data_IF_477961551864
#
_entry.id   IF_477961551864
#
_cell.length_a   1.000
_cell.length_b   1.000
_cell.length_c   1.000
_cell.angle_alpha   90.00
_cell.angle_beta   90.00
_cell.angle_gamma   90.00
#
_symmetry.space_group_name_H-M   'P 1'
#
loop_
_entity.id
_entity.type
_entity.pdbx_description
1 polymer ?
#
# COMPACT_ATOMS: atom_id res chain seq x y z
N UNK A 1 -10.11 2.64 37.65
CA UNK A 1 -11.39 2.40 36.46
C UNK A 1 -11.58 3.44 35.26
N UNK A 2 -10.71 3.40 34.48
CA UNK A 2 -10.93 4.72 33.16
C UNK A 2 -11.61 4.25 32.51
N UNK A 3 -12.97 4.93 32.30
CA UNK A 3 -13.92 4.61 31.29
C UNK A 3 -13.50 5.41 29.97
N UNK A 4 -12.98 5.11 29.30
CA UNK A 4 -12.68 5.97 28.08
C UNK A 4 -13.83 6.42 27.84
N UNK A 5 -14.72 7.43 27.66
CA UNK A 5 -15.69 8.19 27.16
C UNK A 5 -15.43 8.67 25.73
N UNK A 6 -16.63 7.94 24.77
CA UNK A 6 -16.08 8.15 23.32
C UNK A 6 -16.66 9.87 23.40
N UNK A 7 -16.54 10.78 22.26
CA UNK A 7 -17.11 12.08 21.96
C UNK A 7 -18.50 11.80 21.22
N UNK A 8 -19.47 11.87 21.25
CA UNK A 8 -20.97 12.03 20.80
C UNK A 8 -20.39 12.89 19.91
N UNK A 9 -20.71 12.80 18.82
CA UNK A 9 -20.82 13.80 18.00
C UNK A 9 -22.60 13.95 18.04
N UNK A 10 -23.22 15.05 18.30
CA UNK A 10 -24.90 15.18 17.33
C UNK A 10 -24.74 15.74 15.80
N UNK A 11 -25.26 14.47 15.31
CA UNK A 11 -25.73 15.14 13.78
C UNK A 11 -26.69 16.13 13.77
N UNK A 12 -26.83 17.24 14.09
CA UNK A 12 -27.14 18.22 13.66
C UNK A 12 -27.85 17.75 11.91
N UNK A 13 -28.77 17.43 11.66
CA UNK A 13 -29.32 17.37 10.27
C UNK A 13 -29.26 18.93 9.57
N UNK A 14 -28.17 19.53 9.06
CA UNK A 14 -28.26 20.26 8.11
C UNK A 14 -28.91 20.58 7.03
N UNK A 15 -30.47 20.98 6.76
CA UNK A 15 -31.28 21.31 5.79
C UNK A 15 -30.64 21.55 4.80
N UNK A 16 -30.81 20.64 3.89
CA UNK A 16 -30.35 20.16 2.54
C UNK A 16 -31.13 22.08 1.68
N UNK A 17 -31.57 22.94 2.10
CA UNK A 17 -32.54 23.80 1.64
C UNK A 17 -31.10 25.17 2.10
N UNK A 18 -30.64 25.14 3.22
CA UNK A 18 -29.54 26.06 3.60
C UNK A 18 -28.50 26.01 2.57
N UNK A 19 -28.25 24.76 2.11
CA UNK A 19 -27.04 24.69 1.27
C UNK A 19 -26.89 24.87 -0.24
N UNK A 20 -28.67 25.12 -0.36
CA UNK A 20 -29.16 25.30 -2.23
C UNK A 20 -29.31 27.07 -1.96
N UNK A 21 -29.25 27.12 -0.69
CA UNK A 21 -30.15 29.04 -0.99
C UNK A 21 -28.44 29.48 -0.59
N UNK A 22 -27.37 29.21 -0.33
CA UNK A 22 -26.09 29.84 -0.34
C UNK A 22 -25.61 29.48 -1.58
N UNK A 23 -25.81 28.85 -2.56
CA UNK A 23 -25.34 27.86 -3.59
C UNK A 23 -25.85 28.81 -4.98
N UNK A 24 -27.24 29.16 -4.77
CA UNK A 24 -27.96 30.54 -6.19
C UNK A 24 -27.03 32.04 -5.23
N UNK A 25 -27.24 32.06 -4.11
CA UNK A 25 -26.43 33.60 -3.98
C UNK A 25 -25.16 33.73 -4.55
N UNK A 26 -24.32 32.58 -4.54
CA UNK A 26 -22.98 32.81 -5.40
C UNK A 26 -23.14 32.83 -6.96
N UNK A 27 -24.41 32.36 -7.66
CA UNK A 27 -24.54 32.47 -8.55
C UNK A 27 -24.90 33.65 -9.65
N UNK A 28 -24.98 34.62 -8.27
CA UNK A 28 -25.29 36.21 -9.16
C UNK A 28 -24.57 37.13 -8.96
N UNK A 29 -23.45 37.00 -9.06
CA UNK A 29 -22.87 38.62 -8.73
C UNK A 29 -21.65 37.37 -10.30
N UNK A 30 -21.26 38.02 -10.86
CA UNK A 30 -20.51 38.02 -11.86
C UNK A 30 -20.66 39.55 -12.92
N UNK A 31 -19.90 40.16 -12.44
CA UNK A 31 -20.25 41.27 -13.19
C UNK A 31 -18.43 42.25 -13.25
N UNK A 32 -17.84 42.21 -14.46
CA UNK A 32 -16.93 43.46 -14.79
C UNK A 32 -15.74 42.77 -14.46
N UNK A 33 -14.75 42.71 -15.62
CA UNK A 33 -13.18 42.61 -16.11
C UNK A 33 -12.05 42.23 -16.03
N UNK A 34 -12.26 40.98 -16.58
CA UNK A 34 -10.69 40.34 -16.87
C UNK A 34 -10.45 39.55 -18.15
N UNK A 35 -11.30 39.47 -19.22
CA UNK A 35 -10.98 39.81 -20.64
C UNK A 35 -9.83 39.66 -21.23
N UNK A 36 -8.60 39.81 -20.98
CA UNK A 36 -7.22 40.21 -21.15
C UNK A 36 -6.64 39.22 -21.62
N UNK A 37 -6.55 38.31 -20.48
CA UNK A 37 -5.85 36.89 -20.62
C UNK A 37 -6.02 35.34 -21.02
N UNK A 38 -7.46 35.16 -20.91
CA UNK A 38 -8.18 33.88 -21.69
C UNK A 38 -8.04 33.56 -22.97
N UNK A 39 -7.78 34.55 -23.88
CA UNK A 39 -7.69 34.86 -25.44
C UNK A 39 -6.21 34.20 -26.23
N UNK A 40 -5.59 34.05 -25.38
CA UNK A 40 -3.40 33.69 -25.86
C UNK A 40 -4.02 32.14 -25.57
N UNK A 41 -3.92 31.74 -27.02
CA UNK A 41 -3.47 30.51 -27.45
C UNK A 41 -2.33 29.59 -27.35
N UNK A 42 -2.10 28.34 -26.61
CA UNK A 42 -0.78 27.93 -26.69
C UNK A 42 0.21 27.90 -27.56
N UNK A 43 -0.54 28.51 -29.12
CA UNK A 43 0.81 28.71 -29.91
C UNK A 43 0.94 30.28 -30.03
N UNK A 44 0.55 30.76 -29.38
CA UNK A 44 0.62 32.58 -29.60
C UNK A 44 2.09 33.10 -28.39
N UNK A 45 2.19 31.79 -27.20
CA UNK A 45 3.16 32.14 -26.13
C UNK A 45 4.09 31.14 -26.90
N UNK A 46 4.52 29.66 -27.52
CA UNK A 46 4.84 29.10 -28.12
C UNK A 46 6.05 30.02 -28.79
N UNK A 47 5.37 31.05 -29.86
CA UNK A 47 5.89 31.74 -30.64
C UNK A 47 6.32 33.05 -30.26
N UNK A 48 5.99 33.08 -28.91
CA UNK A 48 6.70 34.34 -28.36
C UNK A 48 8.02 33.73 -27.48
N UNK A 49 7.95 32.75 -27.33
CA UNK A 49 9.22 32.33 -26.24
C UNK A 49 10.29 31.85 -27.56
N UNK A 50 10.16 31.39 -28.59
CA UNK A 50 10.64 31.03 -29.91
C UNK A 50 11.18 32.42 -30.14
N UNK A 51 10.91 33.61 -30.06
CA UNK A 51 11.37 34.73 -30.39
C UNK A 51 12.65 35.57 -29.60
N UNK A 52 12.15 35.71 -27.99
CA UNK A 52 12.63 35.29 -27.11
C UNK A 52 14.42 34.89 -26.84
N UNK A 53 14.48 33.47 -27.59
CA UNK A 53 15.37 32.64 -27.87
C UNK A 53 16.02 33.33 -29.05
N UNK A 54 15.46 33.86 -30.01
CA UNK A 54 16.13 34.25 -31.12
C UNK A 54 17.30 35.71 -30.79
N UNK A 55 16.52 36.84 -30.37
CA UNK A 55 16.63 37.86 -29.78
C UNK A 55 18.45 37.45 -28.62
N UNK A 56 18.01 36.59 -27.70
CA UNK A 56 19.16 36.48 -26.88
C UNK A 56 20.15 36.14 -27.30
N UNK A 57 20.39 35.15 -28.42
CA UNK A 57 21.20 34.45 -29.19
C UNK A 57 22.00 35.91 -30.25
N UNK A 58 21.41 36.89 -30.60
CA UNK A 58 22.38 37.96 -31.48
C UNK A 58 22.11 39.54 -30.46
N UNK A 59 22.33 39.40 -29.33
CA UNK A 59 23.11 40.40 -28.60
C UNK A 59 24.30 40.06 -27.84
N UNK A 60 24.70 38.66 -28.21
CA UNK A 60 26.34 38.17 -27.81
C UNK A 60 27.30 37.74 -28.53
N UNK A 61 27.16 39.03 -29.84
CA UNK A 61 28.73 38.81 -30.70
C UNK A 61 29.17 39.74 -30.31
N UNK A 62 30.17 39.87 -29.45
CA UNK A 62 31.71 40.92 -30.00
C UNK A 62 32.49 39.71 -30.17
N UNK A 63 34.01 40.34 -30.69
CA UNK A 63 34.87 39.52 -31.03
C UNK A 63 36.36 39.38 -30.48
N UNK A 64 36.40 37.90 -29.52
CA UNK A 64 38.31 38.00 -29.25
C UNK A 64 38.84 37.19 -29.94
N UNK A 65 40.16 37.18 -30.57
CA UNK A 65 40.90 37.55 -31.37
C UNK A 65 41.50 35.33 -30.67
N UNK A 66 42.54 34.96 -31.31
CA UNK A 66 42.84 33.13 -31.33
C UNK A 66 44.31 33.45 -30.63
N UNK A 67 43.85 32.99 -29.81
CA UNK A 67 45.66 32.05 -28.56
C UNK A 67 45.63 30.52 -29.04
N UNK A 68 47.12 30.30 -29.56
CA UNK A 68 47.05 28.83 -29.80
C UNK A 68 47.93 28.04 -28.52
N UNK A 69 47.59 27.06 -28.49
CA UNK A 69 48.51 25.85 -28.02
C UNK A 69 49.18 25.97 -25.95
N UNK A 70 48.63 24.97 -25.38
CA UNK A 70 49.83 23.88 -24.93
C UNK A 70 48.85 22.72 -24.58
N UNK A 71 49.17 21.52 -24.54
CA UNK A 71 48.92 20.17 -24.50
C UNK A 71 49.04 19.53 -22.93
N UNK A 72 47.84 19.38 -22.50
CA UNK A 72 47.52 18.18 -21.34
C UNK A 72 46.60 17.52 -20.89
N UNK A 73 46.43 16.60 -20.85
CA UNK A 73 45.32 15.47 -20.47
C UNK A 73 44.54 16.17 -19.40
N UNK A 74 43.80 16.89 -19.03
CA UNK A 74 42.41 16.28 -18.03
C UNK A 74 41.15 16.30 -18.58
N UNK A 75 40.39 15.24 -17.86
CA UNK A 75 38.79 15.24 -18.68
C UNK A 75 38.26 16.08 -17.53
N UNK A 76 37.19 16.87 -18.12
CA UNK A 76 36.32 17.33 -17.17
C UNK A 76 35.48 16.06 -16.04
N UNK A 77 35.29 16.58 -15.30
CA UNK A 77 34.31 15.83 -13.98
C UNK A 77 33.32 15.70 -14.58
N UNK A 78 32.22 14.85 -14.82
CA UNK A 78 31.08 14.57 -15.01
C UNK A 78 30.51 14.94 -13.73
N UNK A 79 29.75 15.73 -13.33
CA UNK A 79 28.97 16.49 -12.48
C UNK A 79 28.06 15.20 -12.19
N UNK A 80 28.37 14.13 -11.40
CA UNK A 80 27.30 13.01 -10.93
C UNK A 80 26.30 14.02 -10.16
N UNK A 81 25.22 13.93 -10.70
CA UNK A 81 23.77 14.04 -10.07
C UNK A 81 23.41 12.81 -9.44
N UNK A 82 23.97 13.00 -7.98
CA UNK A 82 23.95 12.25 -6.87
C UNK A 82 22.45 12.50 -6.46
N UNK A 83 21.25 11.36 -7.25
CA UNK A 83 20.27 11.15 -6.79
C UNK A 83 20.25 11.09 -5.01
N UNK A 84 20.03 11.86 -4.51
CA UNK A 84 19.51 11.54 -2.56
C UNK A 84 18.59 11.09 -2.29
N UNK A 85 18.86 9.89 -2.43
CA UNK A 85 17.10 9.10 -1.86
C UNK A 85 17.46 9.67 -0.02
N UNK A 86 16.78 10.40 -0.04
CA UNK A 86 16.45 10.83 1.37
C UNK A 86 15.23 10.27 2.19
N UNK A 87 15.49 8.72 2.64
CA UNK A 87 14.49 8.19 2.91
C UNK A 87 15.52 8.41 4.86
N UNK A 88 14.55 9.72 5.63
CA UNK A 88 14.53 9.61 6.85
C UNK A 88 13.61 10.27 7.47
N UNK A 89 12.66 9.03 8.42
CA UNK A 89 12.22 9.29 9.24
C UNK A 89 12.81 9.86 10.47
N UNK A 90 12.10 10.57 11.68
CA UNK A 90 12.44 11.19 12.39
C UNK A 90 11.33 12.25 13.19
N UNK A 91 10.01 11.40 13.60
CA UNK A 91 10.21 11.84 15.33
C UNK A 91 10.71 12.60 16.14
N UNK A 92 9.67 12.90 17.24
CA UNK A 92 9.71 14.05 18.48
C UNK A 92 8.52 14.49 18.94
N UNK A 93 8.12 13.59 19.85
CA UNK A 93 7.20 13.88 21.05
C UNK A 93 7.58 13.45 22.37
N UNK A 94 8.45 13.82 23.45
CA UNK A 94 8.69 13.16 24.79
C UNK A 94 7.35 12.73 25.53
N UNK A 95 7.19 11.43 26.69
CA UNK A 95 6.89 11.46 27.37
C UNK A 95 7.29 10.69 28.20
N UNK A 96 8.38 11.04 29.46
CA UNK A 96 9.08 9.95 30.22
C UNK A 96 7.68 9.36 31.02
N UNK A 97 8.39 7.43 31.22
CA UNK A 97 7.09 6.48 31.50
C UNK A 97 8.10 5.25 32.36
N UNK A 98 9.40 5.65 32.48
CA UNK A 98 9.98 4.30 33.39
C UNK A 98 8.94 3.35 33.73
N UNK A 99 9.57 1.89 33.07
CA UNK A 99 9.64 0.40 34.22
C UNK A 99 8.79 -0.58 33.25
N UNK A 100 9.71 -1.59 32.46
CA UNK A 100 9.96 -2.79 33.19
C UNK A 100 8.94 -4.03 33.20
N UNK A 101 8.94 -4.38 31.83
CA UNK A 101 9.34 -5.98 31.91
C UNK A 101 8.65 -6.87 30.61
N UNK A 102 9.88 -6.71 30.13
CA UNK A 102 9.48 -7.80 28.91
C UNK A 102 9.30 -9.12 28.58
N UNK A 103 7.98 -10.24 28.81
CA UNK A 103 8.35 -11.40 28.70
C UNK A 103 6.98 -10.93 27.21
N UNK A 104 8.01 -11.53 26.11
CA UNK A 104 7.82 -12.69 24.86
C UNK A 104 8.62 -12.99 23.80
N UNK A 105 8.80 -14.48 24.25
CA UNK A 105 8.81 -15.33 23.27
C UNK A 105 8.71 -14.55 21.75
N UNK A 106 10.30 -14.60 21.03
CA UNK A 106 10.47 -14.29 19.62
C UNK A 106 11.44 -15.85 19.18
N UNK A 107 10.74 -16.83 19.16
CA UNK A 107 11.39 -17.59 17.54
C UNK A 107 11.55 -16.84 16.44
N UNK A 108 12.74 -16.74 16.29
CA UNK A 108 12.79 -16.29 15.16
C UNK A 108 14.64 -16.33 15.14
N UNK A 109 14.63 -17.07 14.15
CA UNK A 109 15.95 -17.39 13.57
C UNK A 109 16.85 -16.73 13.22
N UNK A 110 17.78 -15.72 13.98
CA UNK A 110 18.90 -15.38 13.39
C UNK A 110 19.92 -15.81 14.20
N UNK A 111 20.64 -16.43 12.86
CA UNK A 111 21.92 -16.58 13.29
C UNK A 111 23.03 -15.51 13.38
N UNK A 112 22.51 -15.05 14.92
CA UNK A 112 23.84 -14.38 15.18
C UNK A 112 25.10 -14.86 14.99
N UNK A 113 25.79 -14.47 14.23
CA UNK A 113 27.41 -14.59 13.83
C UNK A 113 27.90 -14.08 14.88
N UNK A 114 27.64 -14.08 16.22
CA UNK A 114 28.56 -13.76 17.38
C UNK A 114 28.54 -15.46 18.08
N UNK A 115 28.89 -15.86 17.38
CA UNK A 115 29.98 -17.06 17.93
C UNK A 115 31.30 -16.00 18.11
N UNK A 116 31.30 -15.68 19.20
CA UNK A 116 32.52 -15.36 19.72
C UNK A 116 33.10 -16.86 19.90
N UNK A 117 34.11 -16.37 19.08
CA UNK A 117 35.76 -17.77 19.06
C UNK A 117 36.23 -17.21 20.39
N UNK A 118 35.89 -17.42 21.42
CA UNK A 118 36.65 -17.24 22.78
C UNK A 118 37.47 -18.33 22.18
N UNK A 119 38.66 -17.91 21.78
CA UNK A 119 39.94 -18.38 21.86
C UNK A 119 40.01 -19.33 22.47
N UNK A 120 40.27 -20.58 22.82
CA UNK A 120 41.02 -21.31 24.33
C UNK A 120 42.26 -20.04 24.49
N UNK A 121 42.19 -20.19 25.69
CA UNK A 121 43.87 -18.94 26.14
C UNK A 121 44.83 -20.14 25.87
N UNK A 122 44.99 -21.38 26.02
CA UNK A 122 45.13 -22.91 25.65
C UNK A 122 44.93 -24.24 25.44
N UNK A 123 45.52 -24.94 24.64
CA UNK A 123 44.46 -26.52 24.16
C UNK A 123 43.82 -26.90 25.94
N UNK A 124 44.70 -26.65 26.93
CA UNK A 124 44.50 -27.87 28.26
C UNK A 124 43.52 -26.56 29.11
N UNK A 125 43.13 -25.25 28.82
CA UNK A 125 42.51 -24.59 29.60
C UNK A 125 40.96 -24.84 29.66
N UNK A 126 40.92 -25.06 30.90
CA UNK A 126 38.88 -25.34 30.97
C UNK A 126 38.06 -24.06 30.18
N UNK A 127 36.88 -24.76 29.91
CA UNK A 127 36.08 -24.21 29.80
C UNK A 127 35.02 -23.57 30.48
N UNK A 128 35.30 -21.64 30.49
CA UNK A 128 34.28 -20.94 31.51
C UNK A 128 33.01 -20.63 31.02
N UNK A 129 32.07 -20.85 31.75
CA UNK A 129 30.42 -20.56 31.56
C UNK A 129 29.77 -19.53 32.45
N UNK A 130 28.93 -19.07 31.90
CA UNK A 130 28.39 -17.92 33.08
C UNK A 130 27.68 -18.75 33.90
N UNK A 131 27.56 -18.61 35.51
CA UNK A 131 26.67 -18.54 36.36
C UNK A 131 25.26 -18.43 36.24
N UNK A 132 24.90 -16.93 35.46
CA UNK A 132 23.81 -16.22 35.34
C UNK A 132 22.87 -17.06 34.30
N UNK A 133 23.58 -18.56 33.59
CA UNK A 133 22.36 -19.00 32.60
C UNK A 133 22.62 -20.25 33.52
N UNK A 134 20.99 -21.13 33.01
CA UNK A 134 20.83 -22.18 33.96
C UNK A 134 21.64 -23.13 33.33
N UNK A 135 22.27 -24.72 33.46
CA UNK A 135 22.43 -25.59 33.01
C UNK A 135 21.20 -26.04 32.17
N UNK A 136 21.45 -26.64 31.10
CA UNK A 136 20.70 -26.94 30.20
C UNK A 136 19.90 -28.48 30.82
N UNK A 137 18.58 -29.17 31.41
CA UNK A 137 18.75 -30.35 31.69
C UNK A 137 18.96 -31.54 31.00
N UNK A 138 18.83 -31.57 29.74
CA UNK A 138 18.85 -32.79 28.95
C UNK A 138 20.36 -32.20 27.66
N UNK A 139 21.32 -33.21 27.82
CA UNK A 139 22.50 -32.90 26.87
C UNK A 139 22.41 -33.10 25.10
N UNK A 140 22.56 -32.20 24.91
CA UNK A 140 22.98 -32.26 23.70
C UNK A 140 23.78 -33.26 22.87
N UNK A 141 23.28 -33.99 22.60
CA UNK A 141 24.00 -35.38 21.72
C UNK A 141 24.63 -34.74 20.23
N UNK A 142 25.57 -34.52 19.56
CA UNK A 142 25.92 -34.26 18.69
C UNK A 142 25.74 -34.66 17.49
N UNK A 143 24.96 -34.42 16.63
CA UNK A 143 24.15 -35.87 15.58
C UNK A 143 23.02 -36.54 15.62
N UNK A 144 22.45 -36.07 17.08
CA UNK A 144 20.60 -36.37 17.45
C UNK A 144 20.64 -35.09 17.25
N UNK A 145 19.46 -34.77 16.64
CA UNK A 145 18.37 -33.05 16.19
C UNK A 145 17.64 -33.70 17.64
N UNK A 146 17.48 -32.84 18.30
CA UNK A 146 16.62 -32.95 19.71
C UNK A 146 15.27 -32.74 18.91
N UNK A 147 14.73 -33.33 19.76
CA UNK A 147 12.90 -33.46 19.16
C UNK A 147 12.26 -32.70 19.27
N UNK A 148 12.49 -31.52 20.21
CA UNK A 148 11.74 -30.29 20.31
C UNK A 148 11.97 -29.31 18.80
N UNK A 149 12.93 -29.61 17.80
CA UNK A 149 12.97 -29.49 16.39
C UNK A 149 12.90 -29.70 15.91
N UNK A 150 12.36 -31.26 15.72
CA UNK A 150 11.19 -31.56 14.79
C UNK A 150 9.59 -31.37 15.26
N UNK A 151 9.35 -30.82 14.35
CA UNK A 151 8.19 -29.68 14.11
C UNK A 151 7.35 -30.20 15.34
N UNK A 152 7.34 -28.65 16.49
CA UNK A 152 6.08 -28.74 17.08
C UNK A 152 4.66 -29.27 17.57
N UNK A 153 4.54 -29.65 15.91
CA UNK A 153 3.04 -30.28 15.55
C UNK A 153 3.19 -31.46 15.36
N UNK A 154 2.82 -32.78 16.29
CA UNK A 154 2.92 -34.48 16.20
C UNK A 154 1.63 -34.35 15.69
N UNK A 155 1.23 -33.86 14.90
CA UNK A 155 -0.58 -33.53 14.16
C UNK A 155 -0.01 -33.24 12.87
N UNK A 156 -0.34 -34.57 11.95
CA UNK A 156 -0.27 -34.74 10.60
C UNK A 156 -0.47 -33.42 9.64
N UNK A 157 -1.54 -33.22 9.75
CA UNK A 157 -2.11 -31.41 9.05
C UNK A 157 -1.03 -30.79 9.27
N UNK A 158 -0.08 -30.46 10.25
CA UNK A 158 0.96 -29.70 10.48
C UNK A 158 2.10 -30.21 10.20
N UNK A 159 2.44 -31.33 10.02
CA UNK A 159 3.34 -32.24 9.15
C UNK A 159 3.90 -31.52 8.18
N UNK A 160 5.31 -31.20 8.01
CA UNK A 160 5.90 -30.63 7.24
C UNK A 160 6.50 -31.20 6.42
N UNK A 161 6.55 -32.62 6.30
CA UNK A 161 7.17 -34.15 5.13
C UNK A 161 5.65 -34.22 4.11
N UNK A 162 4.65 -33.86 4.83
CA UNK A 162 3.27 -33.35 3.58
C UNK A 162 3.21 -32.41 2.68
N UNK A 163 4.02 -31.24 2.68
CA UNK A 163 4.06 -30.27 1.97
C UNK A 163 3.12 -29.05 2.49
N UNK A 164 3.03 -28.24 1.21
CA UNK A 164 1.86 -27.29 1.29
C UNK A 164 0.39 -27.93 0.46
N UNK A 165 -0.34 -27.72 1.16
CA UNK A 165 -1.56 -28.03 0.21
C UNK A 165 -1.83 -27.28 -0.92
N UNK A 166 -2.30 -27.72 -2.32
CA UNK A 166 -2.12 -26.86 -3.48
C UNK A 166 -4.02 -25.83 -3.49
N UNK A 167 -3.46 -24.49 -2.87
CA UNK A 167 -4.87 -23.99 -2.81
C UNK A 167 -5.57 -23.34 -3.96
N UNK A 168 -4.95 -23.94 -5.27
CA UNK A 168 -5.99 -23.88 -6.58
C UNK A 168 -6.67 -24.62 -6.72
N UNK A 169 -6.42 -26.29 -6.44
CA UNK A 169 -7.40 -27.34 -6.30
C UNK A 169 -8.31 -27.34 -4.91
N UNK A 170 -7.65 -26.94 -3.72
CA UNK A 170 -8.76 -26.45 -2.72
C UNK A 170 -9.74 -25.62 -2.96
N UNK A 171 -9.28 -24.48 -3.71
CA UNK A 171 -10.61 -23.34 -4.04
C UNK A 171 -11.74 -24.15 -4.61
N UNK A 172 -11.45 -25.33 -6.04
CA UNK A 172 -12.30 -25.87 -6.87
C UNK A 172 -12.93 -26.31 -6.07
N UNK A 173 -12.59 -27.55 -5.36
CA UNK A 173 -13.46 -28.50 -4.55
C UNK A 173 -14.12 -28.12 -3.63
N UNK A 174 -13.97 -26.98 -3.16
CA UNK A 174 -15.02 -26.20 -2.12
C UNK A 174 -15.23 -24.74 -2.49
N UNK A 175 -15.64 -24.38 -4.11
CA UNK A 175 -15.98 -23.76 -4.54
C UNK A 175 -17.55 -23.73 -4.00
N UNK A 176 -18.69 -24.89 -4.22
CA UNK A 176 -19.85 -24.99 -3.50
C UNK A 176 -20.09 -23.93 -2.24
N UNK A 177 -19.26 -23.99 -1.47
CA UNK A 177 -19.27 -23.37 -0.20
C UNK A 177 -19.87 -21.55 -1.18
N UNK A 178 -19.64 -21.30 -1.60
CA UNK A 178 -19.25 -19.62 -2.26
C UNK A 178 -21.10 -19.56 -2.36
N UNK A 179 -21.63 -20.62 -3.06
CA UNK A 179 -23.22 -20.76 -3.19
C UNK A 179 -23.87 -20.32 -1.54
N UNK A 180 -23.68 -21.48 -0.88
CA UNK A 180 -23.96 -21.72 0.14
C UNK A 180 -24.10 -19.84 1.16
N UNK A 181 -22.52 -19.61 1.67
CA UNK A 181 -22.73 -18.30 1.68
C UNK A 181 -23.66 -17.23 1.24
N UNK A 182 -24.03 -17.28 -0.54
CA UNK A 182 -24.83 -16.38 -0.70
C UNK A 182 -26.24 -16.57 -0.38
N UNK A 183 -26.79 -17.86 0.00
CA UNK A 183 -27.95 -18.32 0.23
C UNK A 183 -28.08 -17.87 1.87
N UNK A 184 -27.29 -17.94 2.75
CA UNK A 184 -26.90 -17.39 3.85
C UNK A 184 -27.08 -15.80 4.07
N UNK A 185 -26.87 -14.74 3.25
CA UNK A 185 -26.85 -13.19 2.96
C UNK A 185 -28.23 -13.43 2.96
N UNK A 186 -28.19 -14.05 1.55
CA UNK A 186 -30.16 -13.52 1.03
C UNK A 186 -31.58 -14.08 2.47
N UNK A 187 -30.68 -15.34 3.15
CA UNK A 187 -31.51 -15.24 4.32
C UNK A 187 -31.67 -14.48 5.29
N UNK A 188 -30.68 -13.95 5.86
CA UNK A 188 -30.29 -13.01 6.49
C UNK A 188 -30.91 -11.62 6.24
N UNK A 189 -30.91 -11.20 5.21
CA UNK A 189 -31.39 -10.01 4.09
C UNK A 189 -32.91 -10.53 3.80
N UNK A 190 -33.16 -11.20 3.69
CA UNK A 190 -34.50 -11.19 3.70
C UNK A 190 -35.30 -11.16 5.34
N UNK A 191 -34.90 -12.08 6.19
CA UNK A 191 -35.71 -12.05 7.88
C UNK A 191 -34.96 -10.00 8.44
N UNK A 192 -34.06 -9.92 7.83
CA UNK A 192 -34.02 -7.93 8.00
C UNK A 192 -34.98 -7.17 7.09
N UNK A 193 -35.34 -7.57 5.98
CA UNK A 193 -36.42 -6.87 4.94
C UNK A 193 -37.69 -7.33 6.03
N UNK A 194 -38.15 -7.94 6.40
CA UNK A 194 -39.71 -8.60 7.19
C UNK A 194 -39.92 -8.04 8.54
N UNK A 195 -40.59 -6.90 8.19
CA UNK A 195 -41.21 -6.20 9.48
C UNK A 195 -41.62 -6.96 10.48
N UNK A 196 -42.17 -8.27 10.14
CA UNK A 196 -42.82 -9.33 11.76
C UNK A 196 -41.96 -9.55 12.31
N UNK A 197 -40.54 -9.76 11.54
CA UNK A 197 -39.42 -10.98 12.13
C UNK A 197 -38.57 -9.55 12.36
N UNK A 198 -38.52 -8.66 11.80
CA UNK A 198 -38.08 -7.56 12.48
C UNK A 198 -37.78 -6.92 14.24
N UNK A 199 -39.47 -6.74 13.72
CA UNK A 199 -40.03 -6.16 15.10
C UNK A 199 -39.87 -7.61 16.45
N UNK A 200 -39.76 -8.23 15.97
CA UNK A 200 -39.59 -9.58 17.09
C UNK A 200 -38.48 -9.53 18.05
N UNK A 201 -37.27 -9.05 16.59
CA UNK A 201 -36.13 -8.93 17.44
C UNK A 201 -35.84 -7.70 18.21
N UNK A 202 -34.77 -7.88 19.29
CA UNK A 202 -34.22 -6.77 19.97
C UNK A 202 -33.10 -6.41 18.63
N UNK A 203 -33.13 -4.21 18.90
CA UNK A 203 -32.27 -3.31 17.89
C UNK A 203 -30.69 -4.10 18.44
N UNK A 204 -30.74 -5.20 19.11
CA UNK A 204 -28.70 -5.17 19.13
C UNK A 204 -28.73 -6.40 18.33
N UNK A 205 -29.78 -7.79 18.22
CA UNK A 205 -29.70 -8.67 17.44
C UNK A 205 -30.24 -8.02 15.79
N UNK A 206 -30.62 -7.38 15.49
CA UNK A 206 -30.93 -6.70 14.46
C UNK A 206 -29.60 -6.00 13.86
N UNK A 207 -28.73 -5.47 14.47
CA UNK A 207 -27.35 -4.92 14.38
C UNK A 207 -26.15 -5.79 14.36
N UNK A 208 -26.58 -7.03 14.71
CA UNK A 208 -25.87 -8.31 14.87
C UNK A 208 -25.88 -9.13 13.56
N UNK A 209 -26.93 -8.84 12.66
CA UNK A 209 -27.41 -9.78 11.65
C UNK A 209 -26.93 -8.66 10.42
N UNK A 210 -26.85 -7.71 10.87
CA UNK A 210 -26.83 -6.90 9.64
C UNK A 210 -24.94 -6.67 9.64
N UNK A 211 -24.52 -6.56 10.90
CA UNK A 211 -23.15 -7.14 10.85
C UNK A 211 -22.59 -8.42 10.35
N UNK A 212 -23.45 -9.00 10.48
CA UNK A 212 -22.91 -10.70 10.14
C UNK A 212 -23.17 -11.21 8.79
N UNK A 213 -24.31 -10.28 8.12
CA UNK A 213 -24.25 -9.97 6.70
C UNK A 213 -23.65 -9.34 5.34
N UNK A 214 -22.92 -8.10 6.69
CA UNK A 214 -22.35 -7.53 5.62
C UNK A 214 -20.61 -8.27 5.75
N UNK A 215 -20.52 -8.58 6.86
CA UNK A 215 -19.22 -9.33 7.18
C UNK A 215 -18.91 -10.36 6.56
N UNK A 216 -20.00 -11.64 5.96
CA UNK A 216 -20.26 -12.63 4.89
C UNK A 216 -19.90 -12.38 3.42
N UNK A 217 -20.51 -10.96 3.08
CA UNK A 217 -20.72 -10.26 1.75
C UNK A 217 -19.39 -9.60 1.59
N UNK A 218 -18.55 -9.17 2.40
CA UNK A 218 -17.44 -8.50 2.77
C UNK A 218 -16.43 -9.84 2.11
N UNK A 219 -16.39 -11.18 2.40
CA UNK A 219 -15.67 -12.05 2.87
C UNK A 219 -15.73 -12.54 1.33
N UNK A 220 -17.30 -12.56 0.91
CA UNK A 220 -17.41 -13.34 -0.46
C UNK A 220 -16.85 -12.64 -1.67
N UNK A 221 -17.22 -11.15 -1.36
CA UNK A 221 -16.61 -10.26 -2.37
C UNK A 221 -14.63 -10.63 -2.17
N UNK A 222 -14.64 -10.50 -1.30
CA UNK A 222 -13.02 -10.57 -1.52
C UNK A 222 -12.52 -11.68 -2.09
N UNK A 223 -12.93 -13.13 -1.63
CA UNK A 223 -12.87 -14.42 -2.64
C UNK A 223 -12.51 -13.91 -4.28
N UNK A 224 -14.28 -13.45 -4.62
CA UNK A 224 -14.57 -13.02 -6.00
C UNK A 224 -13.28 -12.59 -6.50
N UNK A 225 -12.47 -11.39 -6.14
CA UNK A 225 -11.91 -10.60 -6.36
C UNK A 225 -10.53 -11.01 -6.68
N UNK A 226 -10.21 -12.23 -5.37
CA UNK A 226 -8.67 -12.85 -5.77
C UNK A 226 -9.10 -14.06 -7.01
N UNK A 227 -10.16 -14.76 -6.84
CA UNK A 227 -10.40 -15.49 -8.32
C UNK A 227 -10.15 -14.77 -9.86
N UNK A 228 -10.83 -13.56 -9.83
CA UNK A 228 -11.40 -12.80 -11.19
C UNK A 228 -9.19 -12.73 -10.90
N UNK A 229 -8.32 -11.97 -9.93
CA UNK A 229 -7.10 -11.74 -10.51
C UNK A 229 -6.00 -12.84 -10.98
N UNK A 230 -6.63 -14.39 -9.97
CA UNK A 230 -6.22 -15.38 -11.02
C UNK A 230 -6.05 -15.18 -12.30
N UNK A 231 -7.94 -15.36 -12.69
CA UNK A 231 -7.77 -15.30 -13.90
C UNK A 231 -7.69 -14.62 -14.59
N UNK A 232 -7.47 -13.69 -15.06
CA UNK A 232 -7.08 -12.59 -15.37
C UNK A 232 -5.64 -12.35 -15.91
N UNK A 233 -4.74 -13.00 -14.95
CA UNK A 233 -3.70 -12.76 -14.56
C UNK A 233 -3.27 -14.41 -15.86
N UNK A 234 -4.06 -15.30 -15.56
CA UNK A 234 -3.69 -16.66 -16.26
C UNK A 234 -4.47 -16.56 -17.94
N UNK A 235 -5.43 -15.52 -18.33
CA UNK A 235 -5.76 -15.24 -19.19
C UNK A 235 -4.47 -14.52 -19.69
N UNK A 236 -4.26 -13.26 -19.20
CA UNK A 236 -2.93 -12.99 -19.77
C UNK A 236 -1.62 -13.86 -19.97
N UNK A 237 -1.48 -14.37 -19.37
CA UNK A 237 -0.33 -15.65 -19.44
C UNK A 237 -0.46 -16.37 -20.88
N UNK A 238 -1.90 -16.75 -20.77
CA UNK A 238 -2.43 -17.90 -22.05
C UNK A 238 -1.68 -17.29 -23.30
N UNK A 239 -2.59 -15.93 -23.27
CA UNK A 239 -2.19 -15.01 -24.76
C UNK A 239 -0.92 -14.78 -24.99
N UNK A 240 -0.09 -14.58 -24.18
CA UNK A 240 1.37 -14.01 -24.27
C UNK A 240 2.69 -15.14 -24.30
N UNK A 241 1.78 -16.46 -24.11
CA UNK A 241 2.76 -17.82 -24.21
C UNK A 241 3.40 -18.17 -25.18
N UNK A 242 2.76 -17.75 -26.30
CA UNK A 242 3.22 -17.69 -27.84
C UNK A 242 3.64 -16.53 -28.38
N UNK A 243 4.33 -15.82 -27.91
CA UNK A 243 4.81 -14.68 -28.35
C UNK A 243 6.52 -14.81 -27.64
N UNK A 244 7.28 -14.91 -26.37
CA UNK A 244 8.29 -15.21 -26.25
C UNK A 244 8.74 -16.45 -26.00
N UNK A 245 8.31 -17.48 -25.98
CA UNK A 245 9.42 -18.54 -26.06
C UNK A 245 9.57 -19.58 -24.80
N UNK A 246 9.32 -18.83 -24.22
CA UNK A 246 9.48 -19.03 -22.56
C UNK A 246 8.72 -18.81 -21.41
N UNK A 247 9.17 -19.20 -20.24
CA UNK A 247 7.71 -19.12 -19.31
C UNK A 247 7.81 -17.57 -18.80
N UNK A 248 6.83 -16.63 -18.64
CA UNK A 248 6.40 -15.14 -19.07
C UNK A 248 6.20 -14.81 -16.99
N UNK A 249 7.48 -14.16 -16.67
CA UNK A 249 7.16 -13.86 -15.47
C UNK A 249 6.59 -12.38 -15.44
N UNK A 250 5.66 -12.10 -14.81
CA UNK A 250 5.35 -10.21 -14.87
C UNK A 250 5.38 -10.22 -13.18
N UNK A 251 6.16 -8.53 -13.06
CA UNK A 251 6.30 -8.18 -12.02
C UNK A 251 5.12 -7.63 -11.35
N UNK A 252 5.54 -7.67 -10.42
CA UNK A 252 3.86 -7.51 -9.48
C UNK A 252 3.04 -6.29 -9.46
N UNK A 253 4.18 -4.98 -9.99
CA UNK A 253 2.97 -3.63 -10.91
C UNK A 253 2.92 -4.08 -12.15
N UNK A 254 2.83 -4.66 -12.68
CA UNK A 254 2.56 -5.36 -13.91
C UNK A 254 1.24 -5.54 -13.94
N UNK A 255 1.22 -6.59 -13.16
CA UNK A 255 -0.25 -7.46 -12.57
C UNK A 255 -0.75 -6.75 -12.12
N UNK A 256 -0.57 -6.04 -11.34
CA UNK A 256 -1.80 -5.09 -10.61
C UNK A 256 -2.12 -4.05 -11.92
N UNK A 257 -1.10 -3.56 -13.13
CA UNK A 257 -1.74 -2.60 -13.59
C UNK A 257 -2.48 -3.50 -14.97
N UNK A 258 -2.48 -4.58 -14.71
CA UNK A 258 -2.98 -5.93 -16.09
C UNK A 258 -4.58 -5.70 -14.87
N UNK A 259 -4.71 -6.19 -14.14
CA UNK A 259 -5.74 -6.19 -13.38
C UNK A 259 -6.60 -5.27 -13.27
N UNK A 260 -6.24 -3.68 -12.89
CA UNK A 260 -6.72 -2.79 -12.65
C UNK A 260 -7.59 -2.37 -14.07
N UNK A 261 -6.67 -2.31 -15.05
CA UNK A 261 -7.06 -2.40 -16.37
C UNK A 261 -8.54 -3.07 -16.54
N UNK A 262 -8.53 -4.44 -16.65
CA UNK A 262 -9.51 -5.22 -16.41
C UNK A 262 -10.77 -4.89 -16.10
N UNK A 263 -10.70 -4.38 -14.29
CA UNK A 263 -11.30 -4.16 -13.59
C UNK A 263 -12.07 -2.65 -14.20
N UNK A 264 -11.22 -2.13 -14.82
CA UNK A 264 -11.64 -0.47 -15.40
C UNK A 264 -12.84 -0.74 -16.48
N UNK A 265 -12.46 -1.76 -17.41
CA UNK A 265 -12.83 -2.36 -18.87
C UNK A 265 -14.67 -2.61 -18.56
N UNK A 266 -14.33 -3.42 -17.30
CA UNK A 266 -15.78 -4.40 -16.74
C UNK A 266 -16.29 -3.33 -16.22
N UNK A 267 -15.96 -1.98 -15.43
CA UNK A 267 -17.24 -1.33 -14.98
C UNK A 267 -17.99 -0.26 -16.10
N UNK A 268 -19.09 0.06 -15.32
CA UNK A 268 -20.36 0.75 -16.26
C UNK A 268 -19.86 1.90 -16.35
N UNK A 269 -20.22 2.81 -17.44
CA UNK A 269 -19.85 4.04 -17.47
C UNK A 269 -19.19 5.12 -16.69
N UNK A 270 -20.54 5.54 -15.80
CA UNK A 270 -20.88 6.14 -14.86
C UNK A 270 -19.75 6.00 -13.19
N UNK A 271 -20.09 4.07 -13.37
CA UNK A 271 -18.94 3.72 -11.90
C UNK A 271 -17.43 4.23 -12.78
N UNK A 272 -17.39 3.66 -14.24
CA UNK A 272 -15.62 4.70 -14.58
C UNK A 272 -15.32 6.08 -14.20
N UNK A 273 -15.94 6.89 -14.44
CA UNK A 273 -16.68 8.74 -14.38
C UNK A 273 -16.13 8.64 -12.82
N UNK A 274 -16.79 7.86 -12.04
CA UNK A 274 -16.76 8.11 -10.41
C UNK A 274 -15.48 7.78 -9.86
N UNK A 275 -14.80 6.91 -10.42
CA UNK A 275 -13.71 6.38 -10.20
C UNK A 275 -12.44 7.43 -10.81
N UNK A 276 -12.66 7.58 -11.55
CA UNK A 276 -11.46 9.22 -12.49
C UNK A 276 -11.93 9.87 -11.72
N UNK A 277 -13.03 10.47 -11.53
CA UNK A 277 -13.23 11.61 -10.49
C UNK A 277 -12.68 11.59 -9.37
N UNK A 278 -12.75 10.69 -8.49
CA UNK A 278 -11.96 10.57 -7.39
C UNK A 278 -10.58 10.42 -7.49
N UNK A 279 -9.96 10.20 -8.68
CA UNK A 279 -8.67 9.75 -8.91
C UNK A 279 -8.21 11.52 -9.07
N UNK A 280 -8.69 12.36 -10.25
CA UNK A 280 -8.28 13.49 -10.42
C UNK A 280 -8.17 14.61 -8.90
N UNK A 281 -9.33 14.47 -8.03
CA UNK A 281 -9.68 15.11 -6.16
C UNK A 281 -8.03 14.60 -5.69
N UNK A 282 -7.93 13.35 -5.60
CA UNK A 282 -6.91 12.89 -5.04
C UNK A 282 -5.57 12.66 -5.99
N UNK A 283 -5.75 13.57 -7.20
CA UNK A 283 -4.16 13.91 -7.39
C UNK A 283 -4.11 15.35 -7.20
N UNK A 284 -5.25 16.03 -7.22
CA UNK A 284 -5.56 17.82 -7.15
C UNK A 284 -5.15 18.20 -5.54
N UNK A 285 -5.44 17.05 -4.63
CA UNK A 285 -5.07 17.01 -3.11
C UNK A 285 -3.58 16.58 -2.76
N UNK A 286 -3.17 16.38 -3.56
CA UNK A 286 -1.85 15.93 -3.53
C UNK A 286 -0.99 16.92 -4.38
N UNK A 287 -0.93 17.54 -5.38
CA UNK A 287 -0.70 18.92 -6.20
C UNK A 287 -0.47 19.86 -4.82
N UNK A 288 -1.93 20.14 -4.07
CA UNK A 288 -2.30 21.68 -3.29
C UNK A 288 -0.67 21.18 -2.05
N UNK A 289 -1.39 19.60 -1.48
CA UNK A 289 -0.06 19.48 -0.48
C UNK A 289 1.51 19.77 -0.22
N UNK A 290 1.58 19.41 -1.98
CA UNK A 290 3.21 19.35 -2.53
C UNK A 290 3.32 20.81 -2.84
N UNK A 291 2.23 21.85 -2.80
CA UNK A 291 2.55 23.42 -2.94
C UNK A 291 2.58 23.99 -1.82
N UNK A 292 1.45 24.03 -0.82
CA UNK A 292 1.55 24.09 0.75
C UNK A 292 3.04 24.02 1.56
N UNK A 293 3.63 22.82 1.42
CA UNK A 293 4.87 22.32 1.91
C UNK A 293 5.89 23.00 0.99
N UNK A 294 6.31 23.48 0.34
CA UNK A 294 7.13 24.05 -0.91
C UNK A 294 6.87 25.45 -0.86
N UNK A 295 6.17 26.21 0.24
CA UNK A 295 5.96 27.83 0.24
C UNK A 295 7.02 28.08 0.93
N UNK A 296 8.21 28.95 0.89
CA UNK A 296 9.32 29.60 1.41
C UNK A 296 8.69 29.99 3.10
N UNK A 297 8.74 29.32 4.38
CA UNK A 297 7.92 30.22 5.52
C UNK A 297 8.87 31.10 5.41
N UNK A 298 8.44 32.56 5.15
CA UNK A 298 8.41 34.24 5.36
C UNK A 298 8.78 34.68 7.17
#
# INVERSE_FOLDING_TARGET
>A
MDRHLRPHFEEDDYDEEVLNQMLRNAESEEDSDDEGYGALSFGALKNAQDKMDKEERNTTKQPKQPIKKSREQKKPIAVKETRYDDSESESGSDSEGLFEEEDNNNNGRYSTQHADDKKKKSKHAPTEASSKKPVSKIRQIPGLDNPKYKTLYKDIRFDTALGKADLSKVRKDYKFLDDYRQSEIDQINKMLKDPKVKNKLSDREVRDMEYQAKSLKSRLDSLKNKDLQKEVLQKYKEQNKGTNGGKFYLKKSEQRKIIQKHKFDTMKASQREKVMERKRKRRLGKEFKQLEFNKPRN
#
